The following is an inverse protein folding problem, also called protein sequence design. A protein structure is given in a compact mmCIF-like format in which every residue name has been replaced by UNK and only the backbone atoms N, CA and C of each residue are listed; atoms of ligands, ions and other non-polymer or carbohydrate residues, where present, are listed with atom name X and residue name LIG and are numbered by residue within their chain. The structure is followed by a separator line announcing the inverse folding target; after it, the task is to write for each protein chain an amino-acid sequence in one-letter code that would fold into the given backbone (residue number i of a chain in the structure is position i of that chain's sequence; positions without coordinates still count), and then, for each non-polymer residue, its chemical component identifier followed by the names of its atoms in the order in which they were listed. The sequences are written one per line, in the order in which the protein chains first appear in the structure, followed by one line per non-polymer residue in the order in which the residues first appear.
data_IF_099414487903
#
_entry.id   IF_099414487903
#
_cell.length_a   1.000
_cell.length_b   1.000
_cell.length_c   1.000
_cell.angle_alpha   90.00
_cell.angle_beta   90.00
_cell.angle_gamma   90.00
#
_symmetry.space_group_name_H-M   'P 1'
#
loop_
_entity.id
_entity.type
_entity.pdbx_description
1 polymer ?
#
# COMPACT_ATOMS: atom_id res chain seq x y z
N UNK A 1 49.35 -3.29 -25.48
CA UNK A 1 48.58 -4.38 -24.56
C UNK A 1 47.95 -3.54 -23.50
N UNK A 2 47.86 -2.07 -23.29
CA UNK A 2 46.91 -1.34 -22.72
C UNK A 2 45.50 -1.16 -22.47
N UNK A 3 45.64 -1.18 -24.81
CA UNK A 3 44.15 -1.20 -25.35
C UNK A 3 43.19 -2.32 -24.65
N UNK A 4 43.48 -3.65 -24.43
CA UNK A 4 43.03 -4.87 -24.34
C UNK A 4 42.46 -5.02 -23.06
N UNK A 5 43.09 -4.45 -21.98
CA UNK A 5 43.02 -4.21 -20.74
C UNK A 5 41.80 -3.55 -20.45
N UNK A 6 41.87 -2.31 -20.90
CA UNK A 6 40.70 -1.57 -20.65
C UNK A 6 39.64 -2.05 -21.30
N UNK A 7 39.38 -2.77 -22.44
CA UNK A 7 38.29 -3.51 -22.98
C UNK A 7 37.83 -4.37 -21.83
N UNK A 8 38.64 -5.04 -21.84
CA UNK A 8 38.13 -6.24 -19.90
C UNK A 8 37.80 -5.81 -19.24
N UNK A 9 38.64 -4.67 -18.86
CA UNK A 9 37.86 -4.12 -17.11
C UNK A 9 36.35 -3.36 -17.49
N UNK A 10 36.23 -2.83 -18.73
CA UNK A 10 35.11 -2.03 -19.21
C UNK A 10 33.74 -3.02 -19.37
N UNK A 11 34.44 -4.41 -19.66
CA UNK A 11 33.33 -5.81 -19.90
C UNK A 11 32.87 -5.80 -18.34
N UNK A 12 33.77 -6.31 -17.71
CA UNK A 12 33.83 -6.66 -16.49
C UNK A 12 32.63 -5.75 -15.21
N UNK A 13 33.10 -4.75 -15.90
CA UNK A 13 32.36 -3.35 -14.96
C UNK A 13 30.46 -3.37 -15.32
N UNK A 14 30.72 -3.73 -16.97
CA UNK A 14 29.40 -3.36 -17.56
C UNK A 14 28.41 -4.56 -16.89
N UNK A 15 29.08 -5.90 -16.65
CA UNK A 15 28.66 -7.33 -15.98
C UNK A 15 28.33 -7.08 -14.74
N UNK A 16 29.38 -6.25 -13.78
CA UNK A 16 28.70 -6.17 -12.60
C UNK A 16 27.46 -5.18 -12.04
N UNK A 17 27.23 -4.86 -13.08
CA UNK A 17 26.21 -3.62 -12.97
C UNK A 17 24.69 -4.42 -13.44
N UNK A 18 25.15 -5.47 -14.17
CA UNK A 18 23.97 -6.01 -14.59
C UNK A 18 22.97 -6.76 -13.80
N UNK A 19 24.15 -6.64 -12.49
CA UNK A 19 22.74 -7.76 -11.42
C UNK A 19 22.21 -7.22 -10.41
N UNK A 20 22.02 -5.88 -10.49
CA UNK A 20 20.82 -4.99 -9.67
C UNK A 20 19.68 -5.98 -9.89
N UNK A 21 18.95 -6.56 -8.83
CA UNK A 21 17.80 -6.74 -9.15
C UNK A 21 17.16 -5.50 -8.70
N UNK A 22 16.55 -5.03 -9.67
CA UNK A 22 15.40 -4.15 -9.33
C UNK A 22 14.27 -4.79 -8.45
N UNK A 23 14.09 -5.00 -7.61
CA UNK A 23 12.71 -5.68 -6.80
C UNK A 23 11.85 -4.47 -7.57
N UNK A 24 10.77 -4.00 -7.64
CA UNK A 24 10.10 -3.76 -8.03
C UNK A 24 8.71 -3.68 -7.14
N UNK A 25 8.59 -4.44 -6.22
CA UNK A 25 7.67 -5.24 -5.31
C UNK A 25 8.21 -5.86 -4.28
N UNK A 26 7.61 -5.81 -2.88
CA UNK A 26 8.29 -6.84 -2.19
C UNK A 26 7.46 -8.24 -2.91
N UNK A 27 8.62 -9.27 -2.81
CA UNK A 27 8.51 -10.58 -3.53
C UNK A 27 7.26 -11.17 -2.48
N UNK A 28 6.71 -12.21 -2.95
CA UNK A 28 6.00 -13.03 -2.63
C UNK A 28 6.43 -14.06 -1.73
N UNK A 29 6.01 -13.99 -0.15
CA UNK A 29 6.34 -15.16 0.67
C UNK A 29 7.51 -14.40 1.72
N UNK A 30 7.94 -13.02 1.48
CA UNK A 30 8.90 -11.63 2.30
C UNK A 30 7.74 -11.86 3.14
N UNK A 31 8.61 -11.06 4.39
CA UNK A 31 8.39 -10.44 5.61
C UNK A 31 7.65 -9.29 5.14
N UNK A 32 6.43 -9.29 5.86
CA UNK A 32 6.24 -8.05 5.45
C UNK A 32 6.66 -6.83 6.06
N UNK A 33 6.69 -5.43 5.96
CA UNK A 33 7.17 -4.47 6.79
C UNK A 33 6.13 -3.85 8.15
N UNK A 34 6.61 -3.89 8.82
CA UNK A 34 5.60 -3.48 10.28
C UNK A 34 5.24 -2.10 10.13
N UNK A 35 3.81 -1.56 10.44
CA UNK A 35 3.46 0.00 10.67
C UNK A 35 2.62 -0.10 11.78
N UNK A 36 2.70 1.17 11.88
CA UNK A 36 1.79 1.70 13.21
C UNK A 36 1.36 3.11 12.49
N UNK A 37 0.12 3.44 12.18
CA UNK A 37 -0.82 3.80 11.33
C UNK A 37 -1.98 5.15 11.88
N UNK A 38 -1.97 5.84 12.03
CA UNK A 38 -3.43 6.66 12.52
C UNK A 38 -4.24 7.11 10.92
N UNK A 39 -5.39 6.29 11.26
CA UNK A 39 -6.97 6.44 10.33
C UNK A 39 -7.61 7.74 10.01
N UNK A 40 -8.03 8.10 9.19
CA UNK A 40 -9.21 9.43 9.43
C UNK A 40 -9.65 9.64 10.48
N UNK A 41 -9.87 8.52 11.29
CA UNK A 41 -11.05 8.12 12.60
C UNK A 41 -10.27 8.69 13.74
N UNK A 42 -9.03 8.50 13.51
CA UNK A 42 -7.65 9.12 14.19
C UNK A 42 -7.39 7.75 15.55
N UNK A 43 -7.84 6.45 14.78
CA UNK A 43 -8.17 5.23 15.30
C UNK A 43 -6.23 4.87 14.74
N UNK A 44 -5.34 4.57 15.77
CA UNK A 44 -3.81 3.84 15.13
C UNK A 44 -3.98 2.43 15.31
N UNK A 45 -3.21 1.77 14.07
CA UNK A 45 -3.52 0.41 13.68
C UNK A 45 -1.86 -0.20 13.77
N UNK A 46 -1.74 -1.10 14.26
CA UNK A 46 -0.15 -2.38 14.17
C UNK A 46 -0.42 -3.09 13.47
N UNK A 47 -0.06 -3.09 12.31
CA UNK A 47 0.09 -4.25 11.56
C UNK A 47 0.30 -5.72 12.18
N UNK A 48 1.30 -5.74 13.09
CA UNK A 48 1.71 -6.98 13.58
C UNK A 48 0.60 -6.83 14.74
N UNK A 49 0.59 -6.83 15.64
CA UNK A 49 -0.01 -6.74 16.90
C UNK A 49 -1.57 -6.80 16.91
N UNK A 50 -1.83 -5.88 16.22
CA UNK A 50 -3.69 -5.75 16.22
C UNK A 50 -4.28 -6.58 15.27
N UNK A 51 -3.29 -7.22 14.08
CA UNK A 51 -3.99 -7.85 13.13
C UNK A 51 -3.24 -9.59 12.34
N UNK A 52 -2.14 -9.63 12.37
CA UNK A 52 -1.60 -10.58 11.81
C UNK A 52 -1.28 -11.79 12.83
N UNK A 53 -0.76 -11.16 13.87
CA UNK A 53 -0.48 -11.71 15.25
C UNK A 53 -1.77 -11.89 16.03
N UNK A 54 -3.09 -12.23 15.63
CA UNK A 54 -3.87 -12.46 16.48
C UNK A 54 -4.86 -13.27 15.28
N UNK A 55 -4.44 -13.74 14.07
CA UNK A 55 -4.42 -14.58 12.94
C UNK A 55 -5.51 -13.93 11.64
N UNK A 56 -5.34 -12.60 11.89
CA UNK A 56 -6.17 -12.15 10.45
C UNK A 56 -5.34 -12.20 9.37
N UNK A 57 -5.55 -12.49 8.40
CA UNK A 57 -5.31 -12.02 6.75
C UNK A 57 -5.42 -10.40 6.68
N UNK A 58 -4.36 -9.44 6.40
CA UNK A 58 -4.73 -8.63 6.08
C UNK A 58 -4.80 -7.50 4.74
N UNK A 59 -5.36 -6.91 4.19
CA UNK A 59 -5.25 -6.45 2.20
C UNK A 59 -4.74 -5.16 2.61
N UNK A 60 -4.20 -4.77 1.76
CA UNK A 60 -3.49 -3.36 2.03
C UNK A 60 -3.30 -2.47 0.51
N UNK A 61 -4.24 -1.66 0.61
CA UNK A 61 -4.58 -1.11 -1.07
C UNK A 61 -3.37 0.36 -0.82
N UNK A 62 -2.15 0.27 -1.57
CA UNK A 62 -1.30 1.40 -1.96
C UNK A 62 -1.91 2.20 -2.96
N UNK A 63 -2.73 3.27 -2.98
CA UNK A 63 -3.55 3.81 -3.77
C UNK A 63 -3.02 5.72 -4.04
N UNK A 64 -3.22 6.23 -4.56
CA UNK A 64 -2.83 7.84 -5.15
C UNK A 64 -4.06 8.28 -5.38
N UNK A 65 -4.85 9.35 -4.73
CA UNK A 65 -6.05 10.35 -5.02
C UNK A 65 -6.18 10.66 -6.70
N UNK A 66 -5.39 11.13 -7.63
CA UNK A 66 -5.26 11.01 -8.76
C UNK A 66 -4.95 9.99 -9.42
N UNK A 67 -4.81 8.44 -9.47
CA UNK A 67 -4.57 8.01 -10.00
C UNK A 67 -6.04 6.91 -11.08
N UNK A 68 -6.51 7.29 -11.87
CA UNK A 68 -7.71 6.53 -12.45
C UNK A 68 -7.83 5.01 -12.58
N UNK A 69 -6.55 4.25 -12.85
CA UNK A 69 -6.78 2.86 -12.13
C UNK A 69 -7.15 2.67 -10.98
N UNK A 70 -6.75 3.00 -10.28
CA UNK A 70 -7.21 3.45 -8.65
C UNK A 70 -8.65 3.24 -8.00
N UNK A 71 -8.84 4.68 -8.67
CA UNK A 71 -10.32 4.99 -9.15
C UNK A 71 -11.05 3.71 -9.43
N UNK A 72 -10.35 3.49 -10.39
CA UNK A 72 -11.63 2.57 -11.05
C UNK A 72 -11.55 0.76 -10.42
N UNK A 73 -10.02 0.48 -9.18
CA UNK A 73 -10.26 -0.64 -8.41
C UNK A 73 -11.41 -0.30 -7.44
N UNK A 74 -11.25 1.14 -6.50
CA UNK A 74 -11.75 1.53 -5.12
C UNK A 74 -13.09 1.34 -5.72
N UNK A 75 -13.84 1.92 -6.83
CA UNK A 75 -15.38 1.48 -7.23
C UNK A 75 -15.80 0.61 -7.69
N UNK A 76 -14.98 -0.44 -7.92
CA UNK A 76 -15.64 -1.96 -7.86
C UNK A 76 -15.95 -2.52 -6.46
N UNK A 77 -15.68 -1.74 -5.78
CA UNK A 77 -15.65 -2.63 -4.67
C UNK A 77 -15.50 -4.11 -3.99
N UNK A 78 -14.46 -4.10 -5.04
CA UNK A 78 -13.74 -5.96 -4.64
C UNK A 78 -13.47 -5.80 -2.78
N UNK A 79 -12.53 -4.90 -2.26
CA UNK A 79 -11.97 -4.65 -1.00
C UNK A 79 -13.11 -4.42 0.22
N UNK A 80 -14.33 -3.69 -0.40
CA UNK A 80 -15.20 -3.40 0.45
C UNK A 80 -16.16 -4.69 0.55
N UNK A 81 -16.58 -5.50 -0.01
CA UNK A 81 -16.85 -6.85 -0.43
C UNK A 81 -16.36 -7.40 0.38
N UNK A 82 -15.65 -7.57 0.41
CA UNK A 82 -14.16 -8.53 1.33
C UNK A 82 -14.31 -7.63 2.73
N UNK A 83 -14.21 -6.61 3.17
CA UNK A 83 -14.05 -6.21 4.79
C UNK A 83 -15.73 -6.04 5.14
N UNK A 84 -16.56 -6.27 4.39
CA UNK A 84 -18.40 -6.40 4.63
C UNK A 84 -18.37 -7.74 5.35
N UNK A 85 -17.54 -8.57 4.34
CA UNK A 85 -18.04 -10.22 4.86
C UNK A 85 -17.13 -10.61 5.88
N UNK A 86 -15.99 -10.43 5.74
CA UNK A 86 -14.91 -11.00 6.39
C UNK A 86 -14.42 -10.10 7.36
N UNK A 87 -14.38 -8.89 7.63
CA UNK A 87 -13.75 -7.84 9.01
C UNK A 87 -14.09 -8.19 9.90
N UNK A 88 -13.19 -7.77 10.81
CA UNK A 88 -13.44 -7.65 12.27
C UNK A 88 -15.26 -7.39 12.96
N UNK A 89 -15.52 -8.14 13.69
CA UNK A 89 -16.57 -8.90 14.13
C UNK A 89 -16.89 -7.02 15.14
N UNK A 90 -17.90 -6.43 14.82
CA UNK A 90 -18.54 -5.28 15.38
C UNK A 90 -17.74 -3.83 14.71
N UNK A 91 -16.88 -4.08 13.72
CA UNK A 91 -16.18 -2.99 12.82
C UNK A 91 -17.64 -2.27 12.61
N UNK A 92 -17.52 -0.60 12.20
CA UNK A 92 -18.27 0.02 11.33
C UNK A 92 -18.77 -1.16 9.96
N UNK A 93 -19.72 -0.85 9.17
CA UNK A 93 -19.42 -1.70 7.74
C UNK A 93 -19.20 -3.17 7.70
N UNK A 94 -18.99 -3.60 8.57
CA UNK A 94 -18.99 -4.91 9.29
C UNK A 94 -20.35 -5.96 9.05
N UNK A 95 -20.48 -7.20 8.13
CA UNK A 95 -22.11 -7.68 8.37
C UNK A 95 -21.88 -8.55 10.10
N UNK A 96 -23.16 -8.70 10.39
CA UNK A 96 -22.70 -9.35 11.53
C UNK A 96 -22.51 -11.30 11.13
N UNK A 97 -22.67 -11.71 10.21
CA UNK A 97 -22.14 -13.01 9.75
C UNK A 97 -20.84 -12.93 9.15
N UNK A 98 -20.08 -12.03 9.48
CA UNK A 98 -18.98 -11.86 9.03
C UNK A 98 -18.03 -13.28 9.62
N UNK A 99 -16.56 -13.62 8.75
CA UNK A 99 -15.51 -14.70 9.20
C UNK A 99 -14.72 -14.18 10.15
N UNK A 100 -14.46 -13.05 10.82
CA UNK A 100 -13.65 -12.25 11.04
C UNK A 100 -12.28 -12.73 11.07
N UNK A 101 -12.06 -12.52 9.98
CA UNK A 101 -10.39 -13.30 9.54
C UNK A 101 -9.71 -12.26 8.77
N UNK A 102 -10.39 -11.20 8.13
CA UNK A 102 -9.90 -9.98 7.47
C UNK A 102 -9.99 -9.10 7.92
N UNK A 103 -8.34 -8.00 7.69
CA UNK A 103 -8.60 -7.01 7.93
C UNK A 103 -7.95 -6.37 6.48
N UNK A 104 -9.10 -4.56 5.87
CA UNK A 104 -8.76 -4.38 4.73
C UNK A 104 -8.05 -2.78 5.16
N UNK A 105 -7.28 -2.26 4.72
CA UNK A 105 -6.62 -0.86 4.66
C UNK A 105 -6.11 -0.28 3.32
N UNK A 106 -6.81 0.74 3.17
CA UNK A 106 -6.65 1.95 2.11
C UNK A 106 -5.53 3.23 2.87
N UNK A 107 -4.53 3.01 2.22
CA UNK A 107 -3.46 4.21 2.00
C UNK A 107 -3.01 4.74 1.04
N UNK A 108 -3.57 6.01 1.47
CA UNK A 108 -3.03 7.21 0.36
C UNK A 108 -1.27 7.28 0.43
N UNK A 109 -0.63 7.13 -0.31
CA UNK A 109 0.90 6.39 -0.50
C UNK A 109 1.42 7.84 -1.45
N UNK A 110 1.25 8.69 -2.09
CA UNK A 110 1.69 9.81 -2.73
C UNK A 110 1.84 11.31 -1.61
N UNK A 111 1.10 11.10 -0.23
CA UNK A 111 1.37 12.26 0.05
C UNK A 111 0.99 13.54 0.07
N UNK A 112 -1.04 13.12 -0.67
CA UNK A 112 -1.84 14.18 -0.42
C UNK A 112 -2.94 14.13 0.64
N UNK A 113 -3.78 15.76 0.72
CA UNK A 113 -4.29 15.80 2.27
C UNK A 113 -5.78 14.91 1.96
N UNK A 114 -6.38 14.97 3.17
CA UNK A 114 -7.57 14.32 2.99
C UNK A 114 -8.37 15.39 2.57
N UNK A 115 -8.34 16.39 2.06
CA UNK A 115 -9.45 17.05 1.05
C UNK A 115 -9.59 16.59 0.04
N UNK A 116 -8.20 16.32 -0.49
CA UNK A 116 -7.74 15.83 -1.91
C UNK A 116 -8.50 14.12 -1.86
N UNK A 117 -9.09 13.18 -0.84
CA UNK A 117 -9.60 12.18 -0.46
C UNK A 117 -10.93 12.11 -0.44
N UNK A 118 -11.80 13.66 -0.02
CA UNK A 118 -12.67 13.87 -0.04
C UNK A 118 -12.96 14.59 -1.43
N UNK A 119 -12.43 14.25 -2.48
CA UNK A 119 -13.36 14.20 -4.29
C UNK A 119 -12.58 15.95 -4.33
N UNK A 120 -12.02 17.11 -3.23
CA UNK A 120 -11.60 18.12 -3.70
C UNK A 120 -9.94 18.36 -4.10
N UNK A 121 -10.01 19.08 -5.72
CA UNK A 121 -8.17 19.25 -5.46
C UNK A 121 -7.81 17.78 -5.81
N UNK A 122 -6.33 17.99 -6.43
CA UNK A 122 -5.19 17.07 -6.43
C UNK A 122 -5.66 16.52 -7.60
N UNK A 123 -6.59 16.83 -8.55
CA UNK A 123 -6.49 15.67 -9.77
C UNK A 123 -7.71 14.52 -9.74
N UNK A 124 -8.23 14.68 -8.19
CA UNK A 124 -8.84 13.32 -7.79
C UNK A 124 -10.02 12.79 -8.74
N UNK A 125 -10.41 11.92 -8.69
CA UNK A 125 -11.70 11.88 -9.89
C UNK A 125 -12.92 11.56 -8.88
N UNK A 126 -12.87 11.48 -7.50
CA UNK A 126 -13.95 11.55 -6.58
C UNK A 126 -13.96 11.62 -5.34
N UNK A 127 -14.76 11.40 -4.62
CA UNK A 127 -14.48 10.89 -3.25
C UNK A 127 -14.33 9.51 -2.71
N UNK A 128 -13.28 9.56 -2.35
CA UNK A 128 -12.51 7.99 -1.77
C UNK A 128 -12.96 7.76 -0.17
N UNK A 129 -13.75 8.81 0.59
CA UNK A 129 -14.24 8.31 1.98
C UNK A 129 -15.39 8.10 1.89
N UNK A 130 -15.85 8.66 1.14
CA UNK A 130 -17.71 8.26 1.38
C UNK A 130 -17.94 7.06 0.80
N UNK A 131 -18.89 5.82 1.60
CA UNK A 131 -19.00 4.75 1.24
C UNK A 131 -18.04 3.44 1.57
N UNK A 132 -16.87 4.22 2.18
CA UNK A 132 -15.46 3.12 2.51
C UNK A 132 -15.42 2.82 3.66
N UNK A 133 -16.18 1.55 3.91
CA UNK A 133 -16.47 1.20 5.71
C UNK A 133 -15.04 0.86 6.38
N UNK A 134 -13.72 0.58 5.42
CA UNK A 134 -12.49 0.28 6.58
C UNK A 134 -11.69 0.92 6.62
N UNK A 135 -10.73 1.17 7.42
CA UNK A 135 -10.25 2.06 7.49
C UNK A 135 -8.95 2.94 6.21
N UNK A 136 -9.11 3.97 6.13
CA UNK A 136 -8.70 5.22 5.28
C UNK A 136 -7.32 5.58 6.32
N UNK A 137 -6.14 5.68 5.58
CA UNK A 137 -4.80 6.24 6.07
C UNK A 137 -4.24 7.21 5.07
N UNK A 138 -4.12 9.02 5.73
CA UNK A 138 -3.87 9.63 4.59
C UNK A 138 -2.29 9.80 4.93
N UNK A 139 -1.15 9.89 4.11
CA UNK A 139 -0.08 9.89 4.10
C UNK A 139 -0.10 11.89 4.13
N UNK A 140 0.82 12.30 5.04
CA UNK A 140 1.45 13.44 4.29
C UNK A 140 2.17 13.71 3.60
N UNK A 141 2.61 15.05 3.15
CA UNK A 141 3.77 15.50 1.68
C UNK A 141 5.36 15.17 2.23
N UNK A 142 5.48 14.43 3.45
CA UNK A 142 7.00 14.42 3.66
C UNK A 142 6.91 12.60 3.53
N UNK A 143 5.93 12.20 3.32
CA UNK A 143 5.82 10.61 3.46
C UNK A 143 5.45 9.78 2.26
N UNK A 144 5.22 11.26 1.38
CA UNK A 144 4.39 10.72 -0.04
C UNK A 144 5.95 9.83 -0.92
N UNK A 145 5.41 9.24 -2.48
CA UNK A 145 5.95 8.51 -2.60
C UNK A 145 7.39 8.85 -3.10
N UNK A 146 8.70 8.09 -2.90
CA UNK A 146 10.27 8.33 -3.61
C UNK A 146 10.54 8.96 -2.51
N UNK A 147 10.20 9.02 -1.24
CA UNK A 147 10.88 10.01 0.12
C UNK A 147 10.88 8.70 0.79
N UNK A 148 12.72 8.84 0.95
CA UNK A 148 13.49 7.82 1.66
C UNK A 148 12.46 7.70 3.13
N UNK A 149 11.98 6.49 3.69
CA UNK A 149 11.79 5.94 4.97
C UNK A 149 9.93 6.56 5.07
N UNK A 150 9.38 6.70 3.22
CA UNK A 150 7.92 6.67 3.78
C UNK A 150 7.29 5.40 3.63
N UNK A 151 6.10 5.60 4.00
CA UNK A 151 4.99 4.28 3.93
C UNK A 151 5.39 3.16 2.65
N UNK A 152 4.72 3.76 1.52
CA UNK A 152 5.31 3.29 0.38
C UNK A 152 6.61 2.79 -0.41
N UNK A 153 7.75 4.09 0.12
CA UNK A 153 9.09 3.26 0.24
C UNK A 153 9.34 2.05 1.10
N UNK A 154 8.80 1.94 1.72
CA UNK A 154 9.47 0.98 3.32
C UNK A 154 8.71 -0.41 2.23
N UNK A 155 7.44 -0.50 1.15
CA UNK A 155 6.76 -1.69 1.22
C UNK A 155 7.42 -1.72 0.24
N UNK A 156 8.12 -1.06 -1.01
CA UNK A 156 8.70 -1.03 -2.44
C UNK A 156 7.33 -0.90 -2.93
N UNK A 157 6.54 -0.42 -2.86
CA UNK A 157 5.63 0.51 -3.63
C UNK A 157 6.08 1.43 -4.75
N UNK A 158 6.22 0.89 -6.14
CA UNK A 158 6.75 1.63 -7.28
C UNK A 158 5.29 1.64 -8.62
N UNK A 159 4.67 1.61 -7.76
CA UNK A 159 3.21 2.20 -8.60
C UNK A 159 1.57 2.21 -8.39
N UNK A 160 0.64 2.52 -9.11
CA UNK A 160 -0.25 2.63 -8.46
C UNK A 160 -1.21 2.05 -9.55
N UNK A 161 -2.29 1.31 -8.95
CA UNK A 161 -2.56 1.01 -7.46
C UNK A 161 -1.37 -0.28 -7.41
N UNK A 162 -0.86 -0.43 -6.20
CA UNK A 162 -0.55 -1.81 -5.51
C UNK A 162 -1.15 -2.70 -4.32
N UNK A 163 -1.81 -3.57 -3.78
CA UNK A 163 -2.05 -4.41 -3.23
C UNK A 163 -1.28 -5.59 -2.58
N UNK A 164 -1.03 -5.41 -1.42
CA UNK A 164 -0.52 -6.49 -0.73
C UNK A 164 -1.69 -7.18 0.22
N UNK A 165 -1.14 -8.44 0.09
CA UNK A 165 -1.81 -9.50 0.89
C UNK A 165 -0.46 -9.79 2.29
N UNK A 166 -1.11 -9.70 3.48
CA UNK A 166 -0.43 -10.25 4.37
C UNK A 166 -1.06 -11.18 4.98
N UNK A 167 -0.26 -12.67 5.26
CA UNK A 167 -0.90 -13.32 6.12
C UNK A 167 -0.49 -13.31 7.49
N UNK A 168 -1.02 -13.88 8.18
CA UNK A 168 -0.61 -14.62 9.70
C UNK A 168 0.42 -14.79 9.88
#
# INVERSE_FOLDING_TARGET
NLSIMNKHLLITLITLFSFQRLFAQLPNGSIAPDFELTDLNSVTHKLYEDYTDLGYTVFIDFSAVWCGPCWSYHTSHALKDVYENHGPLGHPGVNASTTNDVMVFFIEGDGNSETCLGGTGCGTPGDWITGTPYPIICTDASSGFGNPGSIASTWAVSGWPTVYQVCP
#
